data_IF_963353517025
#
_entry.id   IF_963353517025
#
_cell.length_a   1.000
_cell.length_b   1.000
_cell.length_c   1.000
_cell.angle_alpha   90.00
_cell.angle_beta   90.00
_cell.angle_gamma   90.00
#
_symmetry.space_group_name_H-M   'P 1'
#
loop_
_entity.id
_entity.type
_entity.pdbx_description
1 polymer ?
#
# COMPACT_ATOMS: atom_id res chain seq x y z
N UNK A 1 9.87 -1.42 12.13
CA UNK A 1 9.08 -0.93 10.97
C UNK A 1 9.96 -0.89 9.69
N UNK A 2 9.71 -1.48 9.04
CA UNK A 2 10.49 -1.17 7.17
C UNK A 2 9.40 -0.71 5.99
N UNK A 3 8.32 -0.65 6.30
CA UNK A 3 7.68 0.07 5.35
C UNK A 3 6.32 -0.08 5.88
N UNK A 4 5.23 0.90 5.19
CA UNK A 4 4.18 1.43 5.30
C UNK A 4 3.09 1.53 4.01
N UNK A 5 2.14 0.22 4.04
CA UNK A 5 1.83 0.18 2.75
C UNK A 5 0.15 0.50 2.29
N UNK A 6 -0.32 1.32 1.36
CA UNK A 6 -1.34 1.58 0.91
C UNK A 6 -1.88 1.22 0.16
N UNK A 7 -3.45 0.99 0.33
CA UNK A 7 -4.62 0.02 -0.82
C UNK A 7 -6.13 0.31 -0.57
N UNK A 8 -6.40 -0.21 -1.41
CA UNK A 8 -7.89 0.18 -1.46
C UNK A 8 -7.94 1.75 -1.92
N UNK A 9 -9.29 1.84 -2.39
CA UNK A 9 -9.42 3.02 -3.14
C UNK A 9 -9.10 4.61 -2.51
N UNK A 10 -8.96 4.31 -1.29
CA UNK A 10 -8.49 6.01 -0.37
C UNK A 10 -7.03 6.01 -0.25
N UNK A 11 -6.12 5.00 0.10
CA UNK A 11 -4.91 4.28 -0.03
C UNK A 11 -4.50 4.37 -1.31
N UNK A 12 -4.45 4.14 -2.48
CA UNK A 12 -4.12 4.00 -3.73
C UNK A 12 -4.18 5.05 -4.34
N UNK A 13 -5.47 5.91 -4.19
CA UNK A 13 -5.98 7.03 -5.11
C UNK A 13 -5.45 8.39 -4.37
N UNK A 14 -5.32 8.52 -3.08
CA UNK A 14 -5.46 9.79 -2.50
C UNK A 14 -4.24 10.12 -2.09
N UNK A 15 -3.03 10.82 -2.85
CA UNK A 15 -1.88 11.36 -2.52
C UNK A 15 -1.98 12.19 -1.45
N UNK A 16 -2.84 13.34 -1.28
CA UNK A 16 -2.87 14.23 0.46
C UNK A 16 -3.25 13.13 1.30
N UNK A 17 -3.70 11.68 1.49
CA UNK A 17 -4.23 11.23 2.75
C UNK A 17 -2.41 9.97 2.90
N UNK A 18 -1.99 10.24 1.72
CA UNK A 18 -1.07 9.26 2.17
C UNK A 18 0.40 10.73 2.70
N UNK A 19 0.27 11.62 1.85
CA UNK A 19 0.81 12.65 2.81
C UNK A 19 0.81 13.20 4.03
N UNK A 20 -0.14 13.23 4.51
CA UNK A 20 -0.66 13.22 5.70
C UNK A 20 -0.15 11.99 7.15
N UNK A 21 -0.29 11.43 5.89
CA UNK A 21 0.15 9.98 6.66
C UNK A 21 1.49 9.33 7.43
N UNK A 22 1.91 9.73 5.80
CA UNK A 22 3.53 9.66 6.48
C UNK A 22 4.08 10.99 7.03
N UNK A 23 3.58 12.40 6.70
CA UNK A 23 4.24 13.44 7.92
C UNK A 23 4.27 13.14 9.91
N UNK A 24 2.91 12.20 10.00
CA UNK A 24 2.97 11.61 11.16
C UNK A 24 4.06 10.48 11.70
N UNK A 25 4.81 9.66 10.92
CA UNK A 25 6.33 9.00 10.61
C UNK A 25 7.29 9.55 10.36
N UNK A 26 7.35 10.70 10.36
CA UNK A 26 8.53 11.39 10.22
C UNK A 26 9.86 11.48 10.99
N UNK A 27 9.40 10.97 12.47
CA UNK A 27 10.46 10.82 14.09
C UNK A 27 10.86 9.46 13.63
N UNK A 28 10.34 8.41 12.55
CA UNK A 28 11.13 7.51 12.61
C UNK A 28 12.05 7.32 11.26
N UNK A 29 11.69 8.26 10.43
CA UNK A 29 12.86 8.90 8.93
C UNK A 29 11.82 8.42 7.87
N UNK A 30 10.63 8.63 8.07
CA UNK A 30 9.75 8.56 6.93
C UNK A 30 9.72 9.77 5.80
N UNK A 31 10.59 9.64 4.58
CA UNK A 31 10.24 10.38 3.82
C UNK A 31 9.69 10.37 2.52
N UNK A 32 8.55 11.25 2.15
CA UNK A 32 8.03 10.75 0.75
C UNK A 32 8.53 11.67 -0.15
N UNK A 33 8.62 11.01 -1.75
CA UNK A 33 8.65 11.27 -2.55
C UNK A 33 7.62 11.98 -3.48
N UNK A 34 7.30 13.51 -3.29
CA UNK A 34 5.73 14.43 -3.56
C UNK A 34 5.43 13.54 -5.04
N UNK A 35 6.28 14.21 -5.85
CA UNK A 35 6.14 13.81 -6.94
C UNK A 35 5.93 12.62 -7.61
N UNK A 36 6.68 11.74 -7.00
CA UNK A 36 6.63 10.14 -7.49
C UNK A 36 5.00 9.66 -6.47
N UNK A 37 4.13 10.45 -5.53
CA UNK A 37 3.27 9.70 -4.46
C UNK A 37 2.40 10.80 -5.34
N UNK A 38 2.41 11.82 -6.02
CA UNK A 38 1.48 12.72 -6.79
C UNK A 38 0.73 11.60 -7.89
N UNK A 39 1.79 11.03 -8.87
CA UNK A 39 1.54 10.43 -10.11
C UNK A 39 0.87 8.68 -9.56
N UNK A 40 0.97 8.35 -7.96
CA UNK A 40 -0.37 7.61 -7.76
C UNK A 40 -0.06 6.17 -8.34
N UNK A 41 1.62 5.68 -8.47
CA UNK A 41 1.69 4.83 -9.36
C UNK A 41 1.72 3.13 -8.70
N UNK A 42 0.61 2.49 -9.40
CA UNK A 42 0.51 1.21 -8.90
C UNK A 42 1.45 0.65 -8.44
N UNK A 43 1.74 -0.41 -7.14
CA UNK A 43 2.43 -1.66 -7.57
C UNK A 43 4.25 -1.06 -6.80
N UNK A 44 3.94 0.02 -6.34
CA UNK A 44 5.06 0.70 -6.26
C UNK A 44 5.91 1.52 -5.09
N UNK A 45 6.72 1.74 -4.83
CA UNK A 45 7.38 2.24 -3.62
C UNK A 45 7.74 3.93 -3.80
N UNK A 46 6.72 4.76 -3.44
CA UNK A 46 6.75 5.92 -3.11
C UNK A 46 7.72 7.26 -2.41
N UNK A 47 8.82 5.88 -1.18
CA UNK A 47 8.65 6.57 -0.67
C UNK A 47 10.51 7.90 -1.17
N UNK A 48 11.19 8.50 -0.53
CA UNK A 48 12.14 9.24 -1.18
C UNK A 48 13.44 8.38 -1.07
N UNK A 49 14.61 8.55 -1.73
CA UNK A 49 15.69 7.56 -1.62
C UNK A 49 16.20 7.73 -0.58
N UNK A 50 16.41 9.05 0.62
CA UNK A 50 16.47 9.30 1.91
C UNK A 50 16.15 8.56 2.71
N UNK A 51 14.89 7.67 2.62
CA UNK A 51 13.98 7.49 3.46
C UNK A 51 14.23 6.51 4.28
N UNK A 52 14.12 6.36 5.80
CA UNK A 52 14.65 4.90 6.51
C UNK A 52 13.32 3.60 6.27
N UNK A 53 12.31 4.25 5.52
CA UNK A 53 11.19 3.19 5.90
C UNK A 53 10.95 3.16 4.05
N UNK A 54 10.13 2.38 3.69
CA UNK A 54 9.14 2.44 2.36
C UNK A 54 7.65 2.53 2.44
N UNK A 55 7.07 3.11 1.12
CA UNK A 55 5.98 3.71 1.11
C UNK A 55 5.58 3.22 -0.03
N UNK A 56 5.00 1.95 0.12
CA UNK A 56 4.08 1.40 -0.81
C UNK A 56 3.24 1.31 -1.60
N UNK A 57 2.69 1.86 -2.46
CA UNK A 57 1.20 1.59 -3.31
C UNK A 57 0.72 0.21 -3.68
N UNK A 58 0.24 -0.65 -3.28
CA UNK A 58 -0.19 -1.95 -3.27
C UNK A 58 -1.79 -1.74 -4.17
N UNK A 59 -1.93 -1.97 -5.39
CA UNK A 59 -3.14 -1.96 -5.82
C UNK A 59 -4.32 -3.72 -5.07
N UNK A 60 -5.02 -2.98 -4.64
CA UNK A 60 -5.91 -4.32 -4.21
C UNK A 60 -6.96 -5.03 -5.70
N UNK A 61 -6.45 -6.54 -5.61
CA UNK A 61 -7.22 -7.30 -6.22
C UNK A 61 -8.34 -7.81 -5.58
N UNK A 62 -9.23 -7.39 -5.25
CA UNK A 62 -10.16 -7.65 -4.37
C UNK A 62 -11.12 -9.21 -4.77
N UNK A 63 -11.52 -8.99 -6.31
CA UNK A 63 -12.12 -9.73 -6.70
C UNK A 63 -11.37 -11.48 -6.43
N UNK A 64 -10.09 -11.55 -7.03
CA UNK A 64 -9.02 -12.39 -6.83
C UNK A 64 -8.82 -13.38 -5.58
N UNK A 65 -8.83 -12.25 -4.68
CA UNK A 65 -8.98 -12.27 -2.99
C UNK A 65 -10.12 -13.22 -2.75
N UNK A 66 -10.95 -12.43 -3.31
CA UNK A 66 -12.13 -13.35 -2.60
C UNK A 66 -12.63 -14.94 -3.65
N UNK A 67 -11.93 -15.13 -4.69
CA UNK A 67 -11.90 -15.93 -5.74
C UNK A 67 -11.31 -17.06 -4.98
N UNK A 68 -9.77 -16.74 -4.81
CA UNK A 68 -8.87 -17.36 -3.88
C UNK A 68 -9.40 -18.16 -2.86
N UNK A 69 -10.36 -17.37 -1.78
CA UNK A 69 -10.74 -17.50 -0.41
C UNK A 69 -11.69 -18.59 -1.10
N UNK A 70 -13.04 -18.55 -1.58
CA UNK A 70 -13.69 -19.52 -2.03
C UNK A 70 -13.07 -21.34 -2.57
N UNK A 71 -12.78 -20.72 -3.71
CA UNK A 71 -11.45 -22.08 -4.16
C UNK A 71 -11.33 -22.53 -2.64
N UNK A 72 -10.02 -22.16 -1.49
CA UNK A 72 -9.63 -22.37 -0.78
C UNK A 72 -10.72 -23.14 0.06
N UNK A 73 -12.05 -22.77 0.26
CA UNK A 73 -13.24 -23.18 1.03
C UNK A 73 -14.10 -24.19 0.36
N UNK A 74 -13.99 -24.65 -0.80
CA UNK A 74 -14.27 -25.41 -1.99
C UNK A 74 -13.68 -26.77 -1.59
N UNK A 75 -11.94 -26.38 -1.61
CA UNK A 75 -11.39 -27.57 -1.16
C UNK A 75 -11.15 -27.97 0.25
N UNK A 76 -12.20 -27.53 1.09
CA UNK A 76 -11.82 -27.86 2.86
C UNK A 76 -13.08 -28.67 2.67
N UNK A 77 -14.18 -28.79 1.88
CA UNK A 77 -15.15 -29.65 2.07
C UNK A 77 -14.45 -31.11 2.57
N UNK A 78 -14.78 -32.08 3.97
CA UNK A 78 -14.31 -33.59 4.24
C UNK A 78 -15.85 -34.19 3.68
N UNK A 79 -15.39 -35.62 2.74
CA UNK A 79 -16.49 -36.31 3.04
C UNK A 79 -17.47 -36.22 3.78
#
# INVERSE_FOLDING_TARGET
LDAVVFTGGVGENAAAVREAACAGLKFMGMQLDVDRNGQSPPDSNVAHADSKLAAIIVRAEEDWAIARACWRLAQKQPS
#
